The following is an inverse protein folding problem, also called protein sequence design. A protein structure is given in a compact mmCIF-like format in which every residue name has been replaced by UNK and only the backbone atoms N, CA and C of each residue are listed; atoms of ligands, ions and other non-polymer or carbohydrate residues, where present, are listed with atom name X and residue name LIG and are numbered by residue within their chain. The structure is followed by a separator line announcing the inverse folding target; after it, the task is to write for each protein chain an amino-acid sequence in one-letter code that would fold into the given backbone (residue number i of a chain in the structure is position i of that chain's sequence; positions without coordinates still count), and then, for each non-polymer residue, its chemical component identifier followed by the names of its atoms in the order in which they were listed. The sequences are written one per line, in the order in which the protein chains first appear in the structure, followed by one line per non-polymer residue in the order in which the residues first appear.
data_IF_268360513786
#
_entry.id   IF_268360513786
#
_cell.length_a   1.000
_cell.length_b   1.000
_cell.length_c   1.000
_cell.angle_alpha   90.00
_cell.angle_beta   90.00
_cell.angle_gamma   90.00
#
_symmetry.space_group_name_H-M   'P 1'
#
loop_
_entity.id
_entity.type
_entity.pdbx_description
1 polymer ?
#
# COMPACT_ATOMS: atom_id res chain seq x y z
N UNK A 1 -13.20 -6.23 49.27
CA UNK A 1 -14.34 -5.67 48.61
C UNK A 1 -13.85 -4.86 47.24
N UNK A 2 -12.65 -4.13 46.93
CA UNK A 2 -11.92 -3.57 46.08
C UNK A 2 -11.08 -4.48 45.73
N UNK A 3 -10.25 -5.44 45.60
CA UNK A 3 -9.63 -6.22 45.19
C UNK A 3 -10.25 -7.45 44.16
N UNK A 4 -11.47 -7.62 44.80
CA UNK A 4 -12.42 -9.03 44.06
C UNK A 4 -12.58 -8.01 43.07
N UNK A 5 -13.34 -6.69 42.82
CA UNK A 5 -13.58 -5.96 41.66
C UNK A 5 -12.79 -6.23 40.64
N UNK A 6 -10.93 -5.56 41.24
CA UNK A 6 -10.06 -5.82 40.45
C UNK A 6 -9.90 -6.99 40.07
N UNK A 7 -9.53 -7.90 40.41
CA UNK A 7 -9.48 -9.68 39.93
C UNK A 7 -10.42 -9.65 38.69
N UNK A 8 -11.99 -9.55 38.99
CA UNK A 8 -12.62 -9.31 37.93
C UNK A 8 -12.89 -9.00 36.84
N UNK A 9 -12.47 -7.47 36.68
CA UNK A 9 -11.61 -7.11 35.88
C UNK A 9 -10.63 -7.40 35.07
N UNK A 10 -9.74 -7.73 35.34
CA UNK A 10 -8.68 -8.65 35.05
C UNK A 10 -8.73 -9.48 34.80
N UNK A 11 -9.38 -10.64 35.52
CA UNK A 11 -9.94 -11.76 34.41
C UNK A 11 -10.67 -11.93 33.15
N UNK A 12 -11.96 -10.49 33.05
CA UNK A 12 -12.35 -10.08 32.03
C UNK A 12 -11.52 -9.83 30.79
N UNK A 13 -10.70 -8.74 31.15
CA UNK A 13 -9.83 -8.36 30.19
C UNK A 13 -8.40 -9.51 29.68
N UNK A 14 -8.40 -10.59 30.20
CA UNK A 14 -7.37 -12.10 29.75
C UNK A 14 -8.05 -12.43 29.16
N UNK A 15 -9.29 -13.20 29.32
CA UNK A 15 -10.52 -13.76 28.48
C UNK A 15 -10.51 -13.11 27.23
N UNK A 16 -10.74 -11.62 27.08
CA UNK A 16 -11.26 -11.03 25.87
C UNK A 16 -10.26 -10.93 25.04
N UNK A 17 -8.74 -11.06 25.74
CA UNK A 17 -7.37 -10.94 24.72
C UNK A 17 -6.94 -12.38 24.91
N UNK A 18 -7.55 -13.48 25.29
CA UNK A 18 -7.82 -15.20 24.69
C UNK A 18 -8.30 -15.49 23.59
N UNK A 19 -9.46 -14.56 23.51
CA UNK A 19 -10.29 -14.80 22.39
C UNK A 19 -9.98 -14.17 20.85
N UNK A 20 -9.17 -13.03 21.27
CA UNK A 20 -9.02 -12.39 20.30
C UNK A 20 -7.56 -12.79 19.54
N UNK A 21 -6.03 -13.37 20.42
CA UNK A 21 -5.57 -14.17 19.95
C UNK A 21 -5.82 -15.51 19.32
N UNK A 22 -6.96 -16.08 19.71
CA UNK A 22 -7.86 -17.47 19.39
C UNK A 22 -8.52 -16.99 17.71
N UNK A 23 -9.18 -15.82 17.76
CA UNK A 23 -9.46 -15.75 16.16
C UNK A 23 -8.32 -14.77 15.44
N UNK A 24 -6.85 -14.30 16.12
CA UNK A 24 -5.81 -14.72 14.99
C UNK A 24 -5.27 -15.60 14.49
N UNK A 25 -5.20 -16.79 15.38
CA UNK A 25 -4.55 -17.80 15.44
C UNK A 25 -5.22 -18.66 14.17
N UNK A 26 -6.69 -18.78 14.55
CA UNK A 26 -7.90 -18.96 13.19
C UNK A 26 -7.62 -18.27 12.06
N UNK A 27 -7.34 -17.29 11.91
CA UNK A 27 -7.18 -16.29 10.79
C UNK A 27 -5.74 -16.59 10.32
N UNK A 28 -4.98 -16.74 11.04
CA UNK A 28 -2.97 -17.20 10.20
C UNK A 28 -3.62 -18.70 10.28
N UNK A 29 -4.03 -19.29 10.51
CA UNK A 29 -4.46 -20.72 9.85
C UNK A 29 -5.08 -20.87 8.90
N UNK A 30 -5.97 -20.26 8.40
CA UNK A 30 -6.99 -19.86 7.46
C UNK A 30 -5.93 -19.79 6.34
N UNK A 31 -5.32 -18.60 6.86
CA UNK A 31 -4.21 -18.00 5.45
C UNK A 31 -2.97 -19.00 5.26
N UNK A 32 -2.79 -19.70 6.30
CA UNK A 32 -1.32 -20.42 6.84
C UNK A 32 -2.03 -22.18 5.83
N UNK A 33 -2.96 -22.16 6.09
CA UNK A 33 -4.06 -23.44 4.94
C UNK A 33 -3.74 -22.85 3.71
N UNK A 34 -3.93 -21.75 2.92
CA UNK A 34 -3.88 -21.35 1.98
C UNK A 34 -2.54 -21.27 1.24
N UNK A 35 -1.79 -20.63 2.08
CA UNK A 35 -0.07 -20.75 1.77
C UNK A 35 0.81 -22.26 1.63
N UNK A 36 -0.03 -23.45 2.02
CA UNK A 36 0.40 -24.45 2.25
C UNK A 36 0.02 -25.65 0.38
N UNK A 37 -0.67 -24.71 -0.25
CA UNK A 37 -0.85 -24.76 -2.05
C UNK A 37 1.14 -24.61 -1.99
N UNK A 38 1.89 -25.83 -2.82
CA UNK A 38 3.18 -25.62 -2.69
C UNK A 38 2.58 -24.85 -4.40
N UNK A 39 3.53 -23.47 -4.78
CA UNK A 39 3.37 -23.05 -5.53
C UNK A 39 3.22 -24.14 -7.01
N UNK A 40 2.43 -24.13 -7.61
CA UNK A 40 2.25 -24.72 -8.70
C UNK A 40 3.42 -24.71 -9.73
N UNK A 41 4.46 -25.56 -10.06
CA UNK A 41 5.60 -25.52 -10.84
C UNK A 41 5.22 -25.18 -12.15
N UNK A 42 5.81 -23.86 -12.66
CA UNK A 42 6.01 -22.85 -13.60
C UNK A 42 5.44 -23.27 -14.93
N UNK A 43 3.87 -24.39 -14.87
CA UNK A 43 3.63 -24.76 -16.15
C UNK A 43 3.53 -23.36 -17.01
N UNK A 44 4.05 -23.24 -18.25
CA UNK A 44 3.68 -21.70 -19.22
C UNK A 44 2.06 -21.75 -19.13
N UNK A 45 1.97 -20.48 -18.49
CA UNK A 45 -0.02 -20.55 -17.98
C UNK A 45 -0.61 -20.90 -19.09
N UNK A 46 -1.18 -22.29 -19.46
CA UNK A 46 -1.82 -21.95 -20.53
C UNK A 46 -2.96 -20.97 -21.03
N UNK A 47 -2.26 -19.78 -22.01
CA UNK A 47 -3.29 -18.83 -22.08
C UNK A 47 -4.55 -19.19 -22.15
N UNK A 48 -5.52 -18.87 -21.26
CA UNK A 48 -6.62 -18.61 -21.41
C UNK A 48 -7.49 -18.51 -22.64
N UNK A 49 -8.21 -19.48 -23.49
CA UNK A 49 -8.81 -18.93 -24.38
C UNK A 49 -10.43 -18.36 -23.26
N UNK A 50 -9.55 -17.42 -22.59
CA UNK A 50 -10.64 -16.51 -22.19
C UNK A 50 -11.14 -15.51 -23.36
N UNK A 51 -12.19 -14.93 -23.39
CA UNK A 51 -13.40 -14.17 -24.29
C UNK A 51 -13.26 -12.95 -23.61
N UNK A 52 -12.53 -12.71 -22.85
CA UNK A 52 -12.51 -11.18 -22.40
C UNK A 52 -11.15 -10.73 -21.71
N UNK A 53 -10.85 -9.70 -22.28
CA UNK A 53 -9.43 -8.93 -21.61
C UNK A 53 -9.77 -8.32 -20.62
N UNK A 54 -8.61 -8.28 -19.18
CA UNK A 54 -9.08 -7.66 -17.94
C UNK A 54 -7.73 -7.21 -18.15
N UNK A 55 -7.98 -5.86 -17.40
CA UNK A 55 -6.67 -5.10 -16.13
C UNK A 55 -6.30 -5.46 -14.61
N UNK A 56 -5.90 -5.80 -14.06
CA UNK A 56 -5.45 -6.36 -13.18
C UNK A 56 -4.99 -4.62 -12.48
N UNK A 57 -5.51 -4.35 -10.87
CA UNK A 57 -5.24 -2.72 -10.29
C UNK A 57 -4.68 -3.27 -9.31
N UNK A 58 -3.18 -2.94 -9.08
CA UNK A 58 -2.54 -2.95 -8.29
C UNK A 58 -2.88 -1.42 -6.95
N UNK A 59 -3.42 -1.75 -5.96
CA UNK A 59 -3.13 -0.18 -5.38
C UNK A 59 -2.53 -0.46 -3.80
N UNK A 60 -1.43 0.68 -4.03
CA UNK A 60 -0.73 1.18 -2.53
C UNK A 60 -0.60 2.22 -2.34
N UNK A 61 -1.36 2.74 -1.29
CA UNK A 61 -1.67 3.95 -0.62
C UNK A 61 -1.86 4.14 1.07
N UNK A 62 -1.82 5.01 1.64
CA UNK A 62 -1.70 5.32 2.81
C UNK A 62 -0.66 4.27 3.56
N UNK A 63 1.26 4.45 3.35
CA UNK A 63 1.51 3.52 3.80
C UNK A 63 2.38 3.84 5.11
N UNK A 64 2.72 5.12 5.01
CA UNK A 64 3.07 5.54 6.23
C UNK A 64 4.26 5.60 6.73
N UNK A 65 5.76 4.80 6.08
CA UNK A 65 6.63 4.24 5.76
C UNK A 65 7.50 4.14 7.46
N UNK A 66 7.97 5.22 7.87
CA UNK A 66 8.69 5.38 8.75
C UNK A 66 7.84 5.95 9.90
N UNK A 67 6.53 6.07 10.11
CA UNK A 67 6.14 6.28 11.74
C UNK A 67 5.78 4.98 12.10
N UNK A 68 5.88 5.19 13.66
CA UNK A 68 5.79 4.13 14.57
C UNK A 68 4.73 4.09 15.58
N UNK A 69 4.28 3.11 15.66
CA UNK A 69 3.00 2.71 16.24
C UNK A 69 3.45 2.00 17.61
N UNK A 70 3.57 2.15 18.74
CA UNK A 70 4.04 0.89 19.72
C UNK A 70 2.15 0.63 20.42
N UNK A 71 2.38 -0.77 20.78
CA UNK A 71 0.92 -1.61 20.87
C UNK A 71 0.58 -0.83 22.11
N UNK A 72 1.24 -0.35 23.59
CA UNK A 72 0.76 0.15 24.50
C UNK A 72 0.43 1.37 24.50
N UNK A 73 0.79 2.08 23.31
CA UNK A 73 -0.44 3.87 23.06
C UNK A 73 -1.48 3.25 22.58
N UNK A 74 -1.69 2.47 21.98
CA UNK A 74 -3.16 1.61 21.42
C UNK A 74 -3.76 0.59 21.61
N UNK A 75 -3.54 0.22 23.28
CA UNK A 75 -4.11 -0.80 23.60
C UNK A 75 -3.82 -2.12 23.55
N UNK A 76 -2.67 -2.51 22.57
CA UNK A 76 -1.96 -3.69 22.18
C UNK A 76 -2.89 -4.17 20.96
N UNK A 77 -3.88 -2.98 20.19
CA UNK A 77 -4.80 -3.33 19.51
C UNK A 77 -3.79 -3.62 17.51
N UNK A 78 -2.24 -2.64 17.68
CA UNK A 78 -1.54 -2.40 16.30
C UNK A 78 -0.19 -2.11 17.05
N UNK A 79 0.62 -2.72 16.09
CA UNK A 79 2.19 -2.33 16.12
C UNK A 79 2.99 -1.71 14.84
N UNK A 80 3.12 -1.11 14.56
CA UNK A 80 3.63 -0.72 13.57
C UNK A 80 5.07 0.09 13.71
N UNK A 81 6.20 -0.37 12.60
CA UNK A 81 7.40 0.08 12.20
C UNK A 81 8.15 -0.10 11.02
N UNK A 82 9.13 0.00 10.55
CA UNK A 82 9.93 -0.26 9.45
C UNK A 82 9.63 -1.14 8.57
N UNK A 83 10.43 -2.14 10.17
CA UNK A 83 10.06 -3.70 9.83
C UNK A 83 8.59 -4.53 9.60
N UNK A 84 7.52 -3.43 10.43
CA UNK A 84 6.04 -4.35 9.84
C UNK A 84 5.62 -3.87 8.71
N UNK A 85 6.45 -2.50 8.43
CA UNK A 85 5.97 -1.95 6.44
C UNK A 85 6.53 -2.75 5.75
N UNK A 86 8.01 -3.04 6.16
CA UNK A 86 8.61 -4.09 4.87
C UNK A 86 7.82 -5.03 4.76
N UNK A 87 7.97 -6.37 5.79
CA UNK A 87 7.02 -7.46 5.43
C UNK A 87 5.48 -7.40 4.92
N UNK A 88 4.88 -6.51 5.54
CA UNK A 88 3.32 -5.73 4.85
C UNK A 88 3.57 -5.79 3.34
N UNK A 89 4.98 -4.90 3.04
CA UNK A 89 4.70 -4.75 1.21
C UNK A 89 5.47 -6.05 0.70
N UNK A 90 6.50 -6.29 0.99
CA UNK A 90 6.51 -7.87 0.71
C UNK A 90 5.41 -8.88 0.92
N UNK A 91 4.82 -9.15 1.79
CA UNK A 91 3.71 -9.71 1.67
C UNK A 91 2.14 -9.33 0.35
N UNK A 92 2.09 -8.06 0.61
CA UNK A 92 1.19 -7.58 -0.89
C UNK A 92 1.46 -8.02 -2.03
N UNK A 93 2.87 -7.68 -2.29
CA UNK A 93 3.50 -8.28 -3.99
C UNK A 93 3.51 -9.42 -3.83
N UNK A 94 3.49 -10.50 -2.74
CA UNK A 94 3.79 -12.20 -3.05
C UNK A 94 2.20 -12.47 -3.39
N UNK A 95 1.37 -11.75 -2.26
CA UNK A 95 -0.55 -11.84 -2.95
C UNK A 95 -0.88 -11.76 -3.90
N UNK A 96 -0.51 -10.33 -4.35
CA UNK A 96 -0.89 -9.99 -5.60
C UNK A 96 -0.36 -10.70 -6.68
N UNK A 97 1.07 -11.33 -6.67
CA UNK A 97 1.55 -12.01 -7.73
C UNK A 97 0.60 -13.98 -7.29
N UNK A 98 0.16 -14.02 -6.38
CA UNK A 98 -0.38 -15.04 -6.41
C UNK A 98 -2.17 -14.99 -7.24
N UNK A 99 -2.45 -13.63 -6.60
CA UNK A 99 -3.95 -13.62 -7.44
C UNK A 99 -4.06 -13.20 -8.74
N UNK A 100 -2.65 -12.79 -9.33
CA UNK A 100 -2.35 -12.44 -10.64
C UNK A 100 -2.45 -13.81 -11.47
N UNK A 101 -1.82 -14.62 -11.01
CA UNK A 101 -1.83 -15.71 -11.62
C UNK A 101 -2.85 -16.92 -11.48
N UNK A 102 -3.38 -16.65 -10.73
CA UNK A 102 -5.14 -17.23 -10.32
C UNK A 102 -6.07 -16.67 -11.20
N UNK A 103 -6.66 -15.45 -11.41
CA UNK A 103 -7.08 -14.86 -12.44
C UNK A 103 -6.64 -15.19 -14.29
N UNK A 104 -5.49 -14.89 -13.97
CA UNK A 104 -5.21 -15.54 -15.56
C UNK A 104 -5.65 -16.60 -16.10
N UNK A 105 -6.41 -17.69 -15.14
CA UNK A 105 -6.72 -18.63 -15.43
C UNK A 105 -8.26 -18.63 -15.91
N UNK A 106 -8.78 -17.63 -15.80
CA UNK A 106 -10.18 -17.02 -16.43
C UNK A 106 -10.68 -15.94 -17.49
N UNK A 107 -9.32 -14.95 -17.20
CA UNK A 107 -9.60 -13.97 -17.92
C UNK A 107 -7.95 -13.64 -18.59
N UNK A 108 -7.46 -13.28 -19.73
CA UNK A 108 -6.66 -12.49 -20.56
C UNK A 108 -6.23 -11.33 -19.73
N UNK A 109 -5.50 -11.37 -18.97
CA UNK A 109 -5.19 -10.58 -17.98
C UNK A 109 -3.25 -10.07 -18.66
N UNK A 110 -2.95 -9.01 -19.37
CA UNK A 110 -2.04 -8.69 -20.26
C UNK A 110 -1.13 -7.43 -19.42
N UNK A 111 -1.98 -6.34 -18.99
CA UNK A 111 -2.01 -5.22 -18.73
C UNK A 111 -2.30 -5.38 -16.66
N UNK A 112 -1.30 -4.63 -15.71
CA UNK A 112 -1.54 -4.52 -14.78
C UNK A 112 -0.93 -3.10 -14.34
N UNK A 113 -2.05 -2.38 -13.75
CA UNK A 113 -1.74 -1.17 -13.16
C UNK A 113 -1.61 -1.22 -11.77
N UNK A 114 -0.56 -0.65 -11.61
CA UNK A 114 -0.14 0.02 -10.18
C UNK A 114 -0.77 1.61 -9.47
N UNK A 115 -1.01 1.35 -9.06
CA UNK A 115 -1.73 3.10 -8.57
C UNK A 115 -1.45 3.18 -7.05
N UNK A 116 -0.17 3.99 -7.02
CA UNK A 116 0.76 4.61 -6.02
C UNK A 116 -0.20 6.24 -5.63
N UNK A 117 -1.21 5.61 -4.23
CA UNK A 117 -2.15 6.71 -4.06
C UNK A 117 -2.26 7.77 -3.30
N UNK A 118 -0.44 7.86 -2.89
CA UNK A 118 -0.01 9.14 -2.36
C UNK A 118 -0.25 8.54 -0.41
N UNK A 119 0.54 9.58 0.68
CA UNK A 119 0.58 9.12 1.88
C UNK A 119 1.36 7.90 1.93
N UNK A 120 2.28 7.59 1.31
CA UNK A 120 3.35 6.72 1.85
C UNK A 120 4.39 6.66 2.36
N UNK A 121 4.91 8.22 2.46
CA UNK A 121 5.23 8.96 4.00
C UNK A 121 4.28 9.67 4.89
N UNK A 122 4.90 9.67 6.00
CA UNK A 122 4.36 9.92 7.36
C UNK A 122 4.39 11.72 7.42
N UNK A 123 5.76 12.19 6.93
CA UNK A 123 6.49 13.03 6.63
C UNK A 123 6.41 14.15 7.94
N UNK A 124 6.74 15.03 8.29
CA UNK A 124 7.07 15.71 9.56
C UNK A 124 5.99 17.19 10.02
N UNK A 125 5.04 16.89 9.40
CA UNK A 125 4.20 18.29 9.14
C UNK A 125 3.64 18.73 10.49
N UNK A 126 3.50 17.18 11.77
CA UNK A 126 2.76 17.64 12.93
C UNK A 126 4.38 17.13 13.75
N UNK A 127 4.18 17.75 15.06
CA UNK A 127 5.12 17.81 15.97
C UNK A 127 4.68 15.89 16.41
N UNK A 128 3.79 15.51 16.46
CA UNK A 128 3.95 13.77 17.07
C UNK A 128 3.89 12.94 15.40
N UNK A 129 4.41 13.36 14.49
CA UNK A 129 4.38 12.51 13.37
C UNK A 129 6.08 12.46 13.70
N UNK A 130 6.64 13.73 13.42
CA UNK A 130 8.07 13.80 13.87
C UNK A 130 8.58 13.24 15.16
N UNK A 131 8.16 13.22 16.06
CA UNK A 131 8.08 12.32 17.02
C UNK A 131 8.35 10.69 17.00
N UNK A 132 7.36 10.51 16.22
CA UNK A 132 7.27 8.74 16.07
C UNK A 132 8.14 8.45 14.75
N UNK A 133 8.71 9.00 13.88
CA UNK A 133 9.40 9.19 12.84
C UNK A 133 10.35 8.01 13.04
N UNK A 134 10.63 6.93 12.53
CA UNK A 134 11.67 6.15 12.43
C UNK A 134 12.83 6.83 11.93
N UNK A 135 12.67 7.49 10.35
CA UNK A 135 13.37 7.88 9.52
C UNK A 135 12.94 9.42 9.33
N UNK A 136 14.17 10.20 8.76
CA UNK A 136 14.00 11.94 8.24
C UNK A 136 13.29 11.53 6.86
N UNK A 137 12.77 12.80 6.57
CA UNK A 137 11.49 12.41 5.30
C UNK A 137 12.56 12.01 4.08
N UNK A 138 13.67 12.56 3.76
CA UNK A 138 14.80 12.14 2.78
C UNK A 138 15.09 10.69 3.06
N UNK A 139 15.02 10.14 3.95
CA UNK A 139 15.67 9.07 4.39
C UNK A 139 14.86 7.82 4.35
N UNK A 140 13.16 8.32 4.80
CA UNK A 140 12.11 7.41 4.35
C UNK A 140 11.83 7.57 3.00
N UNK A 141 11.88 8.73 2.11
CA UNK A 141 11.99 8.66 0.88
C UNK A 141 12.63 7.88 -0.39
N UNK A 142 13.86 7.63 0.29
CA UNK A 142 14.61 6.78 -0.28
C UNK A 142 14.74 5.34 -0.04
N UNK A 143 13.92 5.08 1.06
CA UNK A 143 13.61 3.56 1.69
C UNK A 143 12.19 3.43 1.22
N UNK A 144 11.31 4.23 0.97
CA UNK A 144 10.52 3.39 0.52
C UNK A 144 10.20 3.21 -1.25
N UNK A 145 11.12 4.25 -1.64
CA UNK A 145 11.43 4.25 -3.16
C UNK A 145 11.86 2.95 -3.46
N UNK A 146 12.71 2.38 -2.77
CA UNK A 146 13.72 0.72 -2.95
C UNK A 146 12.16 -0.39 -2.99
N UNK A 147 11.66 0.05 -2.15
CA UNK A 147 10.53 -0.69 -1.69
C UNK A 147 8.93 -1.41 -2.78
N UNK A 148 9.20 0.34 -3.47
CA UNK A 148 8.31 0.58 -4.53
C UNK A 148 8.82 0.18 -5.65
N UNK A 149 9.68 0.61 -6.34
CA UNK A 149 10.82 0.01 -7.06
C UNK A 149 10.66 -2.12 -7.28
N UNK A 150 11.19 -2.72 -5.96
CA UNK A 150 10.94 -3.72 -5.68
C UNK A 150 9.59 -4.26 -6.63
N UNK A 151 8.38 -3.74 -6.00
CA UNK A 151 6.92 -4.24 -6.14
C UNK A 151 6.76 -3.85 -7.91
N UNK A 152 7.36 -3.34 -8.20
CA UNK A 152 7.26 -2.88 -9.65
C UNK A 152 8.02 -3.53 -10.58
N UNK A 153 9.09 -3.86 -10.65
CA UNK A 153 10.27 -4.85 -11.14
C UNK A 153 9.89 -6.03 -10.88
N UNK A 154 9.14 -6.75 -10.19
CA UNK A 154 8.57 -8.11 -10.05
C UNK A 154 7.09 -8.34 -10.40
N UNK A 155 6.50 -6.84 -10.52
CA UNK A 155 5.34 -7.24 -11.64
C UNK A 155 5.53 -7.28 -12.97
N UNK A 156 7.10 -6.03 -13.65
CA UNK A 156 6.95 -5.80 -14.68
C UNK A 156 7.41 -7.62 -15.42
N UNK A 157 8.10 -7.98 -14.44
CA UNK A 157 8.84 -9.45 -14.78
C UNK A 157 7.73 -10.35 -15.45
N UNK A 158 6.09 -10.35 -15.07
CA UNK A 158 5.16 -11.10 -15.53
C UNK A 158 4.02 -10.87 -15.73
N UNK A 159 4.22 -9.36 -16.36
CA UNK A 159 3.12 -8.43 -17.55
C UNK A 159 3.83 -8.23 -18.22
N UNK A 160 3.01 -8.18 -19.53
CA UNK A 160 3.31 -7.95 -21.06
C UNK A 160 3.24 -5.84 -20.98
N UNK A 161 2.17 -5.43 -19.94
CA UNK A 161 2.52 -3.82 -19.80
C UNK A 161 1.99 -3.51 -18.17
N UNK A 162 2.94 -2.68 -17.40
CA UNK A 162 2.52 -1.82 -16.38
C UNK A 162 2.29 -0.22 -17.09
N UNK A 163 1.01 -0.27 -15.63
CA UNK A 163 0.71 1.46 -15.98
C UNK A 163 0.98 1.27 -14.76
N UNK A 164 2.40 2.57 -14.08
CA UNK A 164 2.62 2.75 -12.66
C UNK A 164 1.84 4.46 -12.96
N UNK A 165 0.84 4.44 -11.94
CA UNK A 165 -0.04 6.06 -12.09
C UNK A 165 -0.07 6.53 -10.42
N UNK A 166 0.05 7.87 -10.50
CA UNK A 166 0.47 8.04 -9.08
C UNK A 166 -0.18 9.31 -8.65
N UNK A 167 -0.54 9.62 -7.72
CA UNK A 167 -0.97 10.64 -7.15
C UNK A 167 -0.07 10.58 -5.27
N UNK A 168 0.04 12.34 -4.99
CA UNK A 168 0.66 12.37 -4.21
C UNK A 168 -0.11 13.09 -2.92
N UNK A 169 0.00 12.36 -1.66
CA UNK A 169 -0.86 12.73 -1.05
C UNK A 169 -0.31 13.64 -0.25
N UNK A 170 -0.98 14.61 1.25
CA UNK A 170 -0.93 15.59 2.06
C UNK A 170 0.06 15.56 2.69
N UNK A 171 0.48 14.39 3.53
CA UNK A 171 1.87 14.25 4.36
C UNK A 171 3.01 14.14 3.90
N UNK A 172 3.78 14.12 2.64
CA UNK A 172 4.58 14.23 2.10
C UNK A 172 5.45 15.45 1.53
N UNK A 173 4.43 16.65 2.47
CA UNK A 173 4.41 17.97 2.12
C UNK A 173 6.04 18.56 2.93
N UNK A 174 6.82 19.10 1.95
CA UNK A 174 7.64 20.34 2.83
C UNK A 174 7.35 21.63 3.73
N UNK A 175 5.88 21.56 4.03
CA UNK A 175 5.61 22.57 4.19
C UNK A 175 4.29 22.75 5.30
N UNK A 176 4.42 23.52 6.39
CA UNK A 176 3.29 23.31 7.61
C UNK A 176 1.73 23.24 7.40
N UNK A 177 2.10 24.48 6.30
CA UNK A 177 0.22 24.02 5.65
C UNK A 177 0.63 23.60 4.13
N UNK A 178 -0.92 23.09 3.83
CA UNK A 178 -1.15 22.60 2.48
C UNK A 178 -1.18 23.75 1.84
N UNK A 179 -0.56 23.83 0.15
CA UNK A 179 -0.62 24.71 -0.72
C UNK A 179 -1.02 24.58 -1.96
N UNK A 180 -2.14 24.54 -2.23
CA UNK A 180 -3.21 23.97 -3.51
C UNK A 180 -2.38 24.63 -4.47
N UNK A 181 -2.05 25.74 -5.06
CA UNK A 181 -1.03 25.87 -5.75
C UNK A 181 0.38 25.59 -6.40
N UNK A 182 1.16 24.93 -5.38
CA UNK A 182 2.28 24.54 -5.65
C UNK A 182 2.58 23.61 -4.95
N UNK A 183 1.69 22.43 -4.34
CA UNK A 183 1.74 21.62 -3.30
C UNK A 183 2.76 20.63 -3.77
N UNK A 184 2.70 20.44 -5.30
CA UNK A 184 3.79 19.13 -6.25
C UNK A 184 5.10 19.49 -6.02
N UNK A 185 5.59 20.85 -6.22
CA UNK A 185 6.70 21.46 -5.91
C UNK A 185 7.54 21.34 -4.44
N UNK A 186 6.28 21.15 -3.86
CA UNK A 186 6.72 20.95 -2.13
C UNK A 186 6.55 19.37 -1.89
N UNK A 187 5.81 18.68 -2.54
CA UNK A 187 5.95 17.56 -2.40
C UNK A 187 7.24 16.59 -2.41
N UNK A 188 7.59 15.74 -1.27
CA UNK A 188 8.77 14.56 -1.31
C UNK A 188 8.14 13.31 -2.35
N UNK A 189 6.90 12.78 -2.37
CA UNK A 189 6.45 11.98 -2.90
C UNK A 189 6.28 12.37 -4.72
N UNK A 190 6.30 13.61 -4.70
CA UNK A 190 5.85 14.05 -6.26
C UNK A 190 7.46 13.70 -6.49
N UNK A 191 8.68 14.40 -6.22
CA UNK A 191 9.89 14.04 -6.61
C UNK A 191 10.60 13.06 -6.32
N UNK A 192 9.71 11.62 -5.70
CA UNK A 192 10.15 10.34 -6.15
C UNK A 192 9.75 9.55 -6.58
N UNK A 193 8.55 10.05 -6.93
CA UNK A 193 7.69 9.38 -8.56
C UNK A 193 8.28 10.02 -9.78
N UNK A 194 8.81 11.56 -9.53
CA UNK A 194 9.52 11.82 -10.71
C UNK A 194 10.46 11.47 -11.20
N UNK A 195 11.73 10.91 -9.98
CA UNK A 195 13.20 10.44 -10.03
C UNK A 195 12.91 8.83 -10.61
N UNK A 196 11.57 8.14 -9.62
CA UNK A 196 11.75 6.96 -10.25
C UNK A 196 11.24 6.59 -11.82
N UNK A 197 10.45 7.55 -12.43
CA UNK A 197 9.52 7.35 -13.68
C UNK A 197 11.08 7.73 -14.37
N UNK A 198 12.01 9.08 -14.31
CA UNK A 198 13.48 9.15 -15.07
C UNK A 198 14.28 8.28 -15.49
N UNK A 199 14.28 7.25 -13.91
CA UNK A 199 15.29 6.40 -13.63
C UNK A 199 14.82 4.27 -14.55
N UNK A 200 13.59 4.82 -14.76
CA UNK A 200 12.51 3.11 -15.25
C UNK A 200 13.78 2.88 -16.23
N UNK A 201 13.92 1.77 -16.52
CA UNK A 201 14.32 0.86 -17.27
C UNK A 201 14.04 -0.69 -17.51
N UNK A 202 12.59 -0.94 -17.18
CA UNK A 202 11.79 -2.34 -17.60
C UNK A 202 10.93 -1.37 -18.83
N UNK A 203 11.01 -1.53 -20.20
CA UNK A 203 11.07 -1.22 -21.63
C UNK A 203 9.12 -1.50 -21.47
N UNK A 204 8.52 -1.81 -20.73
CA UNK A 204 6.97 -2.70 -20.83
C UNK A 204 6.48 -2.23 -19.47
N UNK A 205 7.00 -0.63 -18.51
CA UNK A 205 6.78 0.07 -17.63
C UNK A 205 6.40 1.33 -17.84
N UNK A 206 5.11 1.65 -18.36
CA UNK A 206 4.78 3.05 -18.53
C UNK A 206 4.59 3.70 -17.66
N UNK A 207 5.25 5.35 -17.02
CA UNK A 207 4.62 5.91 -15.52
C UNK A 207 3.71 7.50 -16.02
N UNK A 208 2.84 7.31 -15.41
CA UNK A 208 1.81 8.22 -15.57
C UNK A 208 2.05 8.92 -14.06
N UNK A 209 3.02 10.30 -13.87
CA UNK A 209 3.36 10.74 -12.38
C UNK A 209 2.04 11.89 -12.91
N UNK A 210 1.01 12.31 -11.86
CA UNK A 210 0.00 12.82 -11.93
C UNK A 210 0.86 14.61 -11.76
N UNK A 211 0.52 15.57 -12.51
CA UNK A 211 0.39 17.05 -12.61
C UNK A 211 -0.37 17.94 -11.58
N UNK A 212 -1.04 17.08 -10.85
CA UNK A 212 -2.14 17.85 -10.03
C UNK A 212 -2.90 16.78 -9.23
N UNK A 213 -3.87 17.41 -8.58
CA UNK A 213 -4.48 16.39 -7.34
C UNK A 213 -5.73 14.79 -8.48
N UNK A 214 -5.67 14.77 -9.59
CA UNK A 214 -6.44 13.61 -10.09
C UNK A 214 -5.40 13.41 -11.87
N UNK A 215 -5.57 12.18 -11.44
CA UNK A 215 -4.72 11.43 -12.29
C UNK A 215 -5.90 10.54 -13.09
N UNK A 216 -6.15 10.66 -14.79
CA UNK A 216 -7.01 9.60 -15.68
C UNK A 216 -6.36 8.67 -16.43
N UNK A 217 -6.58 7.02 -16.16
CA UNK A 217 -6.12 6.20 -16.65
C UNK A 217 -6.97 5.75 -17.40
N UNK A 218 -6.60 5.83 -18.95
CA UNK A 218 -7.79 4.83 -19.48
C UNK A 218 -7.27 3.43 -19.32
N UNK A 219 -7.92 2.36 -19.59
CA UNK A 219 -8.00 1.02 -19.24
C UNK A 219 -8.57 0.51 -20.13
N UNK A 220 -8.27 0.55 -21.52
CA UNK A 220 -9.38 -0.42 -22.54
C UNK A 220 -10.51 0.26 -22.80
N UNK A 221 -10.57 1.87 -22.73
CA UNK A 221 -11.72 2.98 -22.86
C UNK A 221 -12.53 2.81 -21.67
N UNK A 222 -12.23 2.56 -20.35
CA UNK A 222 -12.87 2.70 -18.88
C UNK A 222 -11.25 3.53 -18.63
N UNK A 223 -12.18 4.72 -18.22
CA UNK A 223 -11.07 5.92 -17.72
C UNK A 223 -11.95 6.23 -16.07
N UNK A 224 -10.49 5.58 -15.55
CA UNK A 224 -10.38 5.49 -14.07
C UNK A 224 -9.81 6.99 -13.65
N UNK A 225 -10.98 7.21 -12.97
CA UNK A 225 -9.91 8.48 -12.01
C UNK A 225 -9.38 8.47 -10.63
N UNK A 226 -8.06 8.61 -10.81
CA UNK A 226 -7.17 8.45 -9.33
C UNK A 226 -7.06 9.58 -9.02
N UNK A 227 -7.36 9.65 -7.68
CA UNK A 227 -6.78 10.75 -6.19
C UNK A 227 -6.73 10.38 -5.14
N UNK A 228 -5.91 10.92 -4.45
CA UNK A 228 -6.01 10.44 -3.02
C UNK A 228 -6.67 10.92 -1.59
N UNK A 229 -7.46 12.40 -2.55
CA UNK A 229 -8.40 12.64 -1.36
C UNK A 229 -8.74 13.53 -0.52
N UNK A 230 -7.14 13.92 -0.30
CA UNK A 230 -7.27 15.08 0.96
C UNK A 230 -7.81 16.86 0.30
N UNK A 231 -7.72 16.71 -1.27
CA UNK A 231 -8.30 18.31 -2.00
C UNK A 231 -9.93 18.20 -2.20
N UNK A 232 -10.84 16.71 -1.86
CA UNK A 232 -11.79 16.93 -1.88
C UNK A 232 -12.87 17.38 -0.52
N UNK A 233 -13.23 18.73 -0.67
CA UNK A 233 -13.99 18.84 0.34
C UNK A 233 -15.39 18.24 0.52
N UNK A 234 -15.45 18.00 1.99
CA UNK A 234 -16.82 17.07 2.26
C UNK A 234 -17.91 18.47 2.57
N UNK A 235 -18.77 18.47 1.61
CA UNK A 235 -19.93 18.99 1.82
C UNK A 235 -20.65 18.38 2.63
N UNK A 236 -20.55 18.51 4.21
CA UNK A 236 -21.29 18.09 5.24
C UNK A 236 -22.17 16.14 4.77
N UNK A 237 -21.44 15.43 4.71
CA UNK A 237 -22.25 13.99 4.93
C UNK A 237 -23.51 13.43 4.54
N UNK A 238 -23.72 13.71 3.13
CA UNK A 238 -24.58 12.78 2.48
C UNK A 238 -24.27 11.73 1.72
#
# INVERSE_FOLDING_TARGET
MRLRVELTALRKKYETAIKTLEGERERTAMVVGLSGIAPAARSPAARSRAKHRATMVLMISDVHCEERVKPETVNFTNDYSLAVCDRRLAELSDRFMFMLNHERAIADIRRVMIWIGGDVLSGHIHDDTAEMAQLAPLAATRWIGQRLRSIIDTVAAEADEVIVATNSGNHGRSTDKLRVGTELDHSFEQNLYLVMAAEERNKNVRWQVSGGYLNYVDLDGFIVRCHHGHAIKWAGGV
#
